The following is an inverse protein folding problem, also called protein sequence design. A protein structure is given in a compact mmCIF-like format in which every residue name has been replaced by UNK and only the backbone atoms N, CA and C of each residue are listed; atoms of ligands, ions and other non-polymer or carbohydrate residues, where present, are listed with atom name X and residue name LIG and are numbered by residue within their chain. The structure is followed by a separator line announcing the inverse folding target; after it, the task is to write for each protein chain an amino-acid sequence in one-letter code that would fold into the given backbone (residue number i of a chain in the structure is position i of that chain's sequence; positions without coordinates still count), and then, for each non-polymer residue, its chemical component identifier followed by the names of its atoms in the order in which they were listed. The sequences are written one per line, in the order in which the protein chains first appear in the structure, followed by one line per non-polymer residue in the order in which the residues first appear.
data_IF_479864744854
#
_entry.id   IF_479864744854
#
_cell.length_a   1.000
_cell.length_b   1.000
_cell.length_c   1.000
_cell.angle_alpha   90.00
_cell.angle_beta   90.00
_cell.angle_gamma   90.00
#
_symmetry.space_group_name_H-M   'P 1'
#
loop_
_entity.id
_entity.type
_entity.pdbx_description
1 polymer ?
#
# COMPACT_ATOMS: atom_id res chain seq x y z
N UNK A 1 10.98 -5.11 19.48
CA UNK A 1 10.23 -4.04 18.58
C UNK A 1 9.17 -4.34 18.24
N UNK A 2 7.84 -3.42 18.16
CA UNK A 2 6.59 -3.60 18.28
C UNK A 2 6.28 -3.30 16.32
N UNK A 3 5.27 -4.38 15.57
CA UNK A 3 5.00 -4.06 14.06
C UNK A 3 3.42 -3.93 14.50
N UNK A 4 3.26 -2.97 13.36
CA UNK A 4 1.31 -3.18 13.35
C UNK A 4 0.95 -2.92 11.70
N UNK A 5 0.44 -4.25 11.50
CA UNK A 5 -0.55 -3.90 9.93
C UNK A 5 -0.56 -2.65 9.49
N UNK A 6 -0.86 -2.15 8.38
CA UNK A 6 -1.79 -1.17 7.88
C UNK A 6 -2.04 -1.66 6.70
N UNK A 7 -3.13 -0.96 6.12
CA UNK A 7 -3.25 -1.48 4.56
C UNK A 7 -3.40 -0.19 3.95
N UNK A 8 -3.28 -0.45 3.03
CA UNK A 8 -3.46 0.58 1.96
C UNK A 8 -3.71 0.67 0.50
N UNK A 9 -4.69 1.13 -0.13
CA UNK A 9 -5.45 1.16 -1.70
C UNK A 9 -5.37 1.66 -2.22
N UNK A 10 -5.00 1.10 -3.38
CA UNK A 10 -4.49 2.29 -4.48
C UNK A 10 -5.50 2.50 -5.99
N UNK A 11 -5.69 3.58 -6.35
CA UNK A 11 -6.65 3.37 -7.44
C UNK A 11 -5.40 3.92 -8.38
N UNK A 12 -5.79 3.36 -9.69
CA UNK A 12 -4.39 3.52 -10.48
C UNK A 12 -5.29 3.51 -11.99
N UNK A 13 -4.31 4.40 -12.87
CA UNK A 13 -4.57 5.01 -13.90
C UNK A 13 -4.81 4.03 -15.29
N UNK A 14 -6.59 3.67 -15.57
CA UNK A 14 -6.76 3.26 -16.30
C UNK A 14 -5.75 2.31 -16.78
N UNK A 15 -5.69 0.87 -17.24
CA UNK A 15 -4.69 0.14 -18.23
C UNK A 15 -3.21 -0.22 -17.09
N UNK A 16 -3.17 0.11 -16.13
CA UNK A 16 -1.58 0.51 -15.00
C UNK A 16 -1.52 -0.91 -13.67
N UNK A 17 -2.87 -0.96 -13.13
CA UNK A 17 -3.15 -1.76 -12.26
C UNK A 17 -1.84 -2.66 -12.27
N UNK A 18 -1.81 -3.47 -12.82
CA UNK A 18 -0.66 -4.74 -13.08
C UNK A 18 0.77 -4.29 -13.30
N UNK A 19 1.13 -3.18 -13.91
CA UNK A 19 2.09 -2.98 -13.95
C UNK A 19 2.47 -1.69 -12.59
N UNK A 20 1.71 -1.44 -12.20
CA UNK A 20 1.83 -0.53 -10.36
C UNK A 20 2.13 -1.86 -9.53
N UNK A 21 1.57 -3.13 -9.86
CA UNK A 21 1.07 -4.54 -8.90
C UNK A 21 2.55 -4.79 -8.84
N UNK A 22 3.23 -4.35 -9.85
CA UNK A 22 4.37 -5.22 -10.60
C UNK A 22 5.51 -5.02 -9.53
N UNK A 23 5.67 -3.21 -9.72
CA UNK A 23 6.40 -2.49 -9.03
C UNK A 23 6.57 -2.21 -7.61
N UNK A 24 4.87 -2.69 -7.00
CA UNK A 24 5.34 -2.61 -5.33
C UNK A 24 5.57 -4.40 -5.58
N UNK A 25 5.50 -5.08 -5.88
CA UNK A 25 6.10 -6.73 -5.69
C UNK A 25 7.29 -6.47 -5.59
N UNK A 26 8.22 -5.71 -6.18
CA UNK A 26 9.22 -5.49 -6.91
C UNK A 26 10.01 -5.26 -5.46
N UNK A 27 9.28 -4.15 -5.09
CA UNK A 27 9.88 -3.48 -3.76
C UNK A 27 9.92 -4.27 -2.22
N UNK A 28 9.41 -5.44 -2.36
CA UNK A 28 9.54 -6.60 -1.24
C UNK A 28 9.18 -5.89 0.00
N UNK A 29 8.25 -4.81 -0.14
CA UNK A 29 7.73 -4.06 1.29
C UNK A 29 6.73 -4.52 1.64
N UNK A 30 5.57 -4.83 1.17
CA UNK A 30 4.10 -5.63 1.56
C UNK A 30 3.89 -6.65 1.53
N UNK A 31 3.62 -6.93 2.87
CA UNK A 31 3.10 -8.70 2.72
C UNK A 31 1.94 -9.15 2.40
N UNK A 32 1.31 -8.74 1.64
CA UNK A 32 0.32 -9.12 0.97
C UNK A 32 -0.28 -8.05 0.11
N UNK A 33 -0.81 -8.49 -1.45
CA UNK A 33 -1.34 -7.58 -2.29
C UNK A 33 -1.85 -8.28 -3.27
N UNK A 34 -3.16 -7.70 -3.09
CA UNK A 34 -4.58 -7.99 -4.23
C UNK A 34 -4.80 -6.91 -5.20
N UNK A 35 -5.41 -7.75 -6.46
CA UNK A 35 -6.51 -6.83 -7.09
C UNK A 35 -7.43 -6.77 -6.60
N UNK A 36 -8.83 -6.04 -6.50
CA UNK A 36 -9.81 -5.31 -5.97
C UNK A 36 -10.68 -4.80 -7.08
N UNK A 37 -12.02 -5.43 -6.69
CA UNK A 37 -13.29 -4.27 -7.07
C UNK A 37 -13.45 -3.20 -6.52
N UNK A 38 -14.64 -2.40 -7.11
CA UNK A 38 -14.41 -1.24 -6.54
C UNK A 38 -14.34 -0.11 -6.97
N UNK A 39 -13.95 0.74 -5.85
CA UNK A 39 -13.05 2.13 -6.49
C UNK A 39 -11.84 2.16 -6.18
N UNK A 40 -11.26 1.10 -5.99
CA UNK A 40 -9.88 0.73 -5.88
C UNK A 40 -9.31 -0.55 -5.86
N UNK A 41 -8.14 -0.11 -6.68
CA UNK A 41 -8.01 -1.20 -7.79
C UNK A 41 -7.16 -1.91 -6.74
N UNK A 42 -5.84 -1.99 -5.84
CA UNK A 42 -5.20 -2.71 -5.25
C UNK A 42 -5.15 -2.56 -3.99
N UNK A 43 -5.07 -3.39 -3.04
CA UNK A 43 -5.12 -3.59 -1.68
C UNK A 43 -3.89 -4.49 -1.17
N UNK A 44 -3.52 -3.16 -0.15
CA UNK A 44 -2.33 -3.93 0.36
C UNK A 44 -1.81 -4.08 1.71
N UNK A 45 -1.32 -5.09 2.72
CA UNK A 45 -0.79 -5.00 3.69
C UNK A 45 0.72 -4.91 3.88
N UNK A 46 0.76 -3.90 4.77
CA UNK A 46 2.20 -3.51 5.19
C UNK A 46 2.45 -3.63 6.28
N UNK A 47 3.84 -4.24 6.83
CA UNK A 47 3.87 -3.85 8.84
C UNK A 47 4.93 -2.73 8.85
N UNK A 48 4.63 -1.93 9.45
CA UNK A 48 5.32 -0.80 10.13
C UNK A 48 5.70 -0.97 11.54
N UNK A 49 6.64 -0.28 11.77
CA UNK A 49 7.71 -0.24 13.12
C UNK A 49 6.70 0.95 13.67
N UNK A 50 6.39 0.76 15.22
CA UNK A 50 5.92 1.53 15.97
C UNK A 50 7.03 2.57 16.43
N UNK A 51 6.33 3.95 15.88
CA UNK A 51 6.72 5.00 16.03
C UNK A 51 7.56 5.54 14.65
N UNK A 52 7.49 5.10 13.52
CA UNK A 52 7.64 5.39 11.97
C UNK A 52 6.92 6.27 11.33
N UNK A 53 7.57 7.10 10.79
CA UNK A 53 6.29 7.84 9.90
C UNK A 53 5.63 7.23 9.02
N UNK A 54 4.36 7.09 8.81
CA UNK A 54 3.82 6.26 7.78
C UNK A 54 3.48 6.89 7.10
N UNK A 55 3.12 8.57 6.75
CA UNK A 55 2.64 9.05 5.83
C UNK A 55 4.35 9.22 4.93
N UNK A 56 5.21 9.39 5.80
CA UNK A 56 6.76 9.06 5.04
C UNK A 56 7.11 8.00 4.11
N UNK A 57 6.63 7.07 5.05
CA UNK A 57 7.22 5.57 4.24
C UNK A 57 6.04 5.86 3.24
N UNK A 58 4.67 5.91 3.09
CA UNK A 58 3.91 5.59 2.09
C UNK A 58 4.32 6.63 0.41
N UNK A 59 4.76 7.80 0.91
CA UNK A 59 4.61 9.03 0.17
C UNK A 59 6.38 8.06 -0.74
N UNK A 60 7.43 7.74 0.66
CA UNK A 60 8.74 7.83 -0.54
C UNK A 60 8.67 6.17 -1.43
N UNK A 61 8.30 4.89 -0.82
CA UNK A 61 7.91 3.98 -1.03
C UNK A 61 6.56 3.43 -1.91
N UNK A 62 5.85 3.85 -2.14
CA UNK A 62 4.19 3.57 -3.07
C UNK A 62 3.77 4.76 -3.48
N UNK A 63 3.56 5.67 -3.07
CA UNK A 63 2.55 6.89 -3.54
C UNK A 63 4.07 7.20 -4.77
N UNK A 64 5.34 7.29 -4.55
CA UNK A 64 5.60 7.64 -6.02
C UNK A 64 5.76 7.01 -7.13
N UNK A 65 5.12 5.53 -7.11
CA UNK A 65 5.04 4.43 -7.95
C UNK A 65 4.13 5.36 -9.54
N UNK A 66 4.70 5.40 -10.76
CA UNK A 66 4.08 5.89 -11.45
C UNK A 66 3.23 5.01 -12.29
N UNK A 67 1.99 5.99 -12.11
CA UNK A 67 0.38 4.85 -12.31
C UNK A 67 -0.54 5.05 -11.46
N UNK A 68 -0.05 5.48 -10.12
CA UNK A 68 -0.79 5.78 -8.88
C UNK A 68 -1.78 6.89 -9.05
N UNK A 69 -3.03 6.76 -9.03
CA UNK A 69 -3.66 8.44 -9.29
C UNK A 69 -4.02 8.59 -7.91
N UNK A 70 -4.16 8.18 -6.84
CA UNK A 70 -5.14 8.20 -5.40
C UNK A 70 -4.70 6.51 -4.45
N UNK A 71 -4.23 7.02 -3.47
CA UNK A 71 -3.87 6.42 -2.17
C UNK A 71 -4.87 6.50 -0.94
N UNK A 72 -5.65 5.06 -0.09
CA UNK A 72 -6.29 5.58 1.07
C UNK A 72 -5.59 4.62 1.64
N UNK A 73 -4.83 4.99 3.03
CA UNK A 73 -4.51 4.90 4.50
C UNK A 73 -5.37 4.24 5.05
N UNK A 74 -5.12 2.96 5.96
CA UNK A 74 -6.04 2.29 7.15
C UNK A 74 -5.28 2.18 7.79
N UNK A 75 -5.14 2.53 9.10
CA UNK A 75 -4.40 2.29 10.44
C UNK A 75 -5.51 1.24 11.03
N UNK A 76 -4.51 0.36 11.71
CA UNK A 76 -5.27 -0.34 12.71
C UNK A 76 -4.97 -0.26 13.95
N UNK A 77 -5.62 -0.75 15.03
CA UNK A 77 -5.29 -0.32 16.29
C UNK A 77 -5.33 -1.48 17.51
N UNK A 78 -5.99 -2.70 17.67
CA UNK A 78 -6.18 -4.12 18.20
C UNK A 78 -6.00 -5.30 16.93
N UNK A 79 -5.52 -6.09 16.96
CA UNK A 79 -5.64 -7.14 16.46
C UNK A 79 -6.60 -7.85 17.52
N UNK A 80 -7.79 -9.02 17.42
CA UNK A 80 -8.48 -9.32 17.89
C UNK A 80 -8.21 -11.02 17.86
#
# INVERSE_FOLDING_TARGET
MSVKPIFVQLQCEPGKTYDVADAIYQTELVSELYSTSGDYDLLLKVYIEEGQDIGKFINDNIANIPGIVRSLTTLTFKAF
#
